data_IF_807250704453
#
_entry.id   IF_807250704453
#
_cell.length_a   1.000
_cell.length_b   1.000
_cell.length_c   1.000
_cell.angle_alpha   90.00
_cell.angle_beta   90.00
_cell.angle_gamma   90.00
#
_symmetry.space_group_name_H-M   'P 1'
#
loop_
_entity.id
_entity.type
_entity.pdbx_description
1 polymer ?
#
# COMPACT_ATOMS: atom_id res chain seq x y z
N UNK A 1 -5.75 -0.76 -52.74
CA UNK A 1 -4.42 0.52 -52.02
C UNK A 1 -5.18 0.52 -51.09
N UNK A 2 -6.47 1.35 -50.38
CA UNK A 2 -6.81 2.04 -49.18
C UNK A 2 -6.56 0.51 -47.85
N UNK A 3 -6.44 -1.00 -48.44
CA UNK A 3 -6.46 -1.72 -47.12
C UNK A 3 -4.77 -2.09 -47.23
N UNK A 4 -3.79 -1.63 -48.05
CA UNK A 4 -2.94 -1.76 -48.06
C UNK A 4 -2.03 -0.59 -47.45
N UNK A 5 -2.76 0.24 -47.29
CA UNK A 5 -2.44 1.53 -46.43
C UNK A 5 -2.54 1.67 -44.80
N UNK A 6 -3.85 1.26 -44.86
CA UNK A 6 -4.29 1.06 -43.36
C UNK A 6 -3.73 0.10 -42.82
N UNK A 7 -3.59 -1.41 -43.37
CA UNK A 7 -2.31 -2.31 -42.56
C UNK A 7 -1.04 -1.75 -42.02
N UNK A 8 -0.10 -1.16 -43.04
CA UNK A 8 0.97 0.04 -42.99
C UNK A 8 1.02 0.77 -41.72
N UNK A 9 0.12 1.53 -41.37
CA UNK A 9 -0.51 2.49 -39.93
C UNK A 9 -0.54 2.01 -39.15
N UNK A 10 -1.62 1.03 -38.92
CA UNK A 10 -1.54 -0.44 -37.85
C UNK A 10 -0.17 -1.00 -37.71
N UNK A 11 0.49 -1.20 -38.62
CA UNK A 11 2.15 -1.71 -38.33
C UNK A 11 2.86 -1.03 -37.73
N UNK A 12 3.05 0.23 -38.28
CA UNK A 12 4.17 1.28 -37.89
C UNK A 12 3.59 1.51 -36.53
N UNK A 13 2.00 1.98 -36.13
CA UNK A 13 1.37 2.06 -34.76
C UNK A 13 1.82 1.18 -33.81
N UNK A 14 1.56 -0.10 -34.40
CA UNK A 14 2.37 -1.11 -33.43
C UNK A 14 3.87 -1.35 -33.13
N UNK A 15 4.52 -0.98 -34.23
CA UNK A 15 6.39 -0.75 -33.85
C UNK A 15 6.51 0.32 -32.58
N UNK A 16 6.01 1.26 -32.91
CA UNK A 16 6.11 2.94 -32.29
C UNK A 16 5.86 2.48 -30.82
N UNK A 17 5.03 1.36 -30.67
CA UNK A 17 4.17 1.17 -29.16
C UNK A 17 4.80 0.34 -28.73
N UNK A 18 5.12 -0.98 -28.96
CA UNK A 18 6.40 -1.40 -29.38
C UNK A 18 7.35 -1.10 -28.45
N UNK A 19 8.42 -0.05 -28.96
CA UNK A 19 9.43 0.51 -28.81
C UNK A 19 9.31 1.50 -27.60
N UNK A 20 7.76 2.05 -27.38
CA UNK A 20 7.53 3.12 -26.18
C UNK A 20 7.54 2.07 -25.15
N UNK A 21 6.98 0.97 -24.98
CA UNK A 21 7.06 -0.11 -23.84
C UNK A 21 8.18 -0.69 -23.56
N UNK A 22 9.33 -0.67 -24.92
CA UNK A 22 10.40 -1.71 -24.02
C UNK A 22 11.34 -0.16 -23.52
N UNK A 23 11.33 1.20 -24.13
CA UNK A 23 11.98 2.03 -23.62
C UNK A 23 11.80 2.48 -22.36
N UNK A 24 10.20 2.46 -21.62
CA UNK A 24 9.70 2.55 -20.67
C UNK A 24 10.54 1.80 -19.45
N UNK A 25 10.07 0.40 -19.93
CA UNK A 25 10.55 -0.59 -19.23
C UNK A 25 12.14 -0.32 -18.61
N UNK A 26 12.83 -0.33 -19.98
CA UNK A 26 14.39 0.16 -19.55
C UNK A 26 14.78 1.67 -18.73
N UNK A 27 13.87 2.82 -18.73
CA UNK A 27 13.84 3.79 -18.00
C UNK A 27 13.66 3.12 -16.72
N UNK A 28 12.74 2.02 -16.46
CA UNK A 28 12.53 2.09 -14.78
C UNK A 28 13.30 0.97 -14.26
N UNK A 29 14.28 0.19 -14.86
CA UNK A 29 14.86 -0.41 -14.63
C UNK A 29 15.95 -0.06 -14.02
N UNK A 30 16.42 1.49 -14.91
CA UNK A 30 17.16 2.79 -14.73
C UNK A 30 16.82 3.82 -13.36
N UNK A 31 16.19 3.63 -13.20
CA UNK A 31 15.27 4.39 -12.09
C UNK A 31 15.27 3.49 -10.61
N UNK A 32 15.16 1.96 -10.85
CA UNK A 32 15.14 1.01 -9.86
C UNK A 32 16.54 1.24 -8.97
N UNK A 33 17.82 0.93 -10.72
CA UNK A 33 19.27 0.94 -10.17
C UNK A 33 19.79 2.53 -9.68
N UNK A 34 19.47 3.36 -10.01
CA UNK A 34 19.27 4.84 -9.33
C UNK A 34 18.85 4.84 -8.00
N UNK A 35 17.15 4.31 -8.09
CA UNK A 35 16.83 4.65 -6.51
C UNK A 35 17.42 4.06 -5.25
N UNK A 36 18.16 2.06 -6.18
CA UNK A 36 18.98 1.68 -4.97
C UNK A 36 20.50 2.33 -4.55
N UNK A 37 21.15 2.77 -5.84
CA UNK A 37 22.63 3.52 -5.82
C UNK A 37 22.88 4.55 -4.86
N UNK A 38 21.92 5.51 -4.55
CA UNK A 38 22.02 6.47 -4.30
C UNK A 38 22.00 6.51 -2.46
N UNK A 39 21.36 5.51 -2.03
CA UNK A 39 20.79 5.23 -0.83
C UNK A 39 22.25 4.21 -0.37
N UNK A 40 23.21 3.97 -0.82
CA UNK A 40 24.23 3.39 -0.42
C UNK A 40 25.49 4.27 0.02
N UNK A 41 25.66 5.48 0.12
CA UNK A 41 26.64 6.40 0.33
C UNK A 41 27.44 5.97 1.97
N UNK A 42 26.35 5.64 2.91
CA UNK A 42 26.79 5.68 4.21
C UNK A 42 27.85 4.06 4.16
N UNK A 43 26.81 3.24 3.30
CA UNK A 43 27.83 1.34 3.37
C UNK A 43 29.25 1.47 2.61
N UNK A 44 29.45 2.57 1.24
CA UNK A 44 30.31 2.43 0.86
C UNK A 44 31.12 3.40 1.64
N UNK A 45 30.92 4.55 2.35
CA UNK A 45 31.77 5.35 3.09
C UNK A 45 32.31 4.97 4.30
N UNK A 46 31.49 3.92 4.92
CA UNK A 46 31.68 3.40 6.36
C UNK A 46 31.41 1.67 6.49
N UNK A 47 31.17 1.64 7.66
CA UNK A 47 30.86 -0.02 7.41
C UNK A 47 29.44 -0.30 7.73
N UNK A 48 28.89 -1.41 7.29
CA UNK A 48 27.65 -1.93 6.52
C UNK A 48 26.96 -2.26 7.77
N UNK A 49 27.29 -1.84 8.32
CA UNK A 49 25.91 -1.79 9.84
C UNK A 49 24.90 -1.47 10.15
N UNK A 50 24.08 -1.46 10.98
CA UNK A 50 22.73 -0.59 11.34
C UNK A 50 23.15 0.42 11.71
N UNK A 51 22.12 1.69 11.71
CA UNK A 51 22.20 2.99 11.98
C UNK A 51 20.88 3.46 12.74
N UNK A 52 21.51 4.81 13.71
CA UNK A 52 20.44 4.97 14.24
C UNK A 52 19.83 3.95 15.48
N UNK A 53 19.25 4.26 16.60
CA UNK A 53 19.12 3.92 17.53
C UNK A 53 17.77 2.73 17.49
N UNK A 54 16.78 3.26 16.47
CA UNK A 54 15.25 2.54 16.77
C UNK A 54 15.60 0.47 16.03
N UNK A 55 16.30 1.21 14.69
CA UNK A 55 16.65 -0.58 13.96
C UNK A 55 17.27 -1.28 14.66
N UNK A 56 17.84 -1.16 15.63
CA UNK A 56 18.58 -2.66 16.64
C UNK A 56 17.54 -3.26 17.04
N UNK A 57 16.44 -3.05 17.65
CA UNK A 57 14.95 -3.04 18.14
C UNK A 57 14.62 -4.27 16.88
N UNK A 58 14.76 -3.92 15.54
CA UNK A 58 13.58 -4.52 14.93
C UNK A 58 14.78 -5.73 14.11
N UNK A 59 15.85 -5.59 13.98
CA UNK A 59 17.31 -5.97 13.77
C UNK A 59 16.99 -7.50 14.87
N UNK A 60 17.28 -7.05 16.13
CA UNK A 60 17.05 -8.51 16.85
C UNK A 60 15.57 -9.41 17.22
N UNK A 61 14.49 -8.30 16.85
CA UNK A 61 13.23 -9.18 16.44
C UNK A 61 13.53 -10.61 15.26
N UNK A 62 13.67 -9.72 14.09
CA UNK A 62 14.62 -10.54 12.75
C UNK A 62 15.28 -11.90 12.88
N UNK A 63 16.08 -11.47 13.81
CA UNK A 63 17.26 -12.19 14.24
C UNK A 63 16.64 -13.70 15.43
N UNK A 64 15.49 -13.30 16.05
CA UNK A 64 14.96 -14.05 16.70
C UNK A 64 14.36 -15.23 15.46
N UNK A 65 13.38 -14.41 15.00
CA UNK A 65 12.56 -14.85 13.99
C UNK A 65 13.33 -15.82 13.44
N UNK A 66 14.14 -15.43 12.39
CA UNK A 66 15.19 -16.34 11.57
C UNK A 66 15.79 -17.40 12.46
N UNK A 67 15.95 -17.78 13.68
CA UNK A 67 16.63 -18.68 14.42
C UNK A 67 15.64 -19.66 14.70
N UNK A 68 14.25 -18.82 15.38
CA UNK A 68 13.84 -19.80 16.42
C UNK A 68 12.34 -19.93 15.16
N UNK A 69 12.20 -19.70 14.34
CA UNK A 69 10.93 -19.14 13.70
C UNK A 69 9.59 -18.50 13.57
N UNK A 70 8.52 -18.70 12.76
CA UNK A 70 7.56 -17.50 13.16
C UNK A 70 6.81 -18.35 14.66
N UNK A 71 6.20 -19.19 15.04
CA UNK A 71 5.22 -19.48 15.74
C UNK A 71 6.11 -19.12 16.81
N UNK A 72 7.23 -19.47 17.36
CA UNK A 72 8.16 -18.80 18.73
C UNK A 72 8.35 -17.65 19.02
N UNK A 73 8.43 -16.88 17.24
CA UNK A 73 8.55 -15.25 17.41
C UNK A 73 7.11 -14.68 17.84
N UNK A 74 6.00 -15.13 17.47
CA UNK A 74 4.19 -14.95 17.52
C UNK A 74 3.96 -14.88 18.97
N UNK A 75 4.54 -16.06 20.09
CA UNK A 75 4.53 -16.19 21.16
C UNK A 75 5.90 -15.57 22.15
N UNK A 76 6.17 -15.21 21.75
CA UNK A 76 7.92 -14.79 22.06
C UNK A 76 7.27 -13.63 23.08
N UNK A 77 7.67 -13.67 24.31
CA UNK A 77 8.36 -13.00 25.64
C UNK A 77 9.67 -13.01 25.79
N UNK A 78 9.81 -11.25 25.76
CA UNK A 78 11.28 -10.53 25.61
C UNK A 78 11.53 -10.18 27.30
N UNK A 79 11.99 -11.63 27.99
CA UNK A 79 12.60 -11.38 29.43
C UNK A 79 13.74 -10.19 29.33
N UNK A 80 14.32 -9.85 28.94
CA UNK A 80 15.77 -9.05 28.63
C UNK A 80 15.31 -8.00 28.46
N UNK A 81 14.39 -7.11 27.97
CA UNK A 81 13.64 -5.57 28.20
C UNK A 81 12.87 -5.47 29.13
N UNK A 82 12.37 -4.05 29.70
CA UNK A 82 11.88 -3.64 30.79
C UNK A 82 11.98 -4.20 32.08
N UNK A 83 13.11 -4.50 32.26
CA UNK A 83 13.16 -5.61 33.93
C UNK A 83 12.57 -4.35 34.72
N UNK A 84 11.61 -5.40 36.03
CA UNK A 84 11.71 -6.57 35.90
C UNK A 84 10.21 -7.10 35.45
N UNK A 85 9.47 -6.55 34.50
CA UNK A 85 8.06 -6.66 33.55
C UNK A 85 8.65 -7.67 32.51
N UNK A 86 9.58 -7.55 31.98
CA UNK A 86 9.38 -7.87 30.44
C UNK A 86 8.32 -7.46 29.17
N UNK A 87 8.81 -7.96 27.83
CA UNK A 87 7.77 -7.20 27.10
C UNK A 87 7.23 -8.56 26.06
N UNK A 88 6.51 -8.57 25.56
CA UNK A 88 5.39 -9.65 25.21
C UNK A 88 5.46 -8.98 23.33
N UNK A 89 6.56 -9.46 22.70
CA UNK A 89 6.70 -9.19 21.46
C UNK A 89 5.56 -9.10 20.69
N UNK A 90 5.48 -10.36 20.36
CA UNK A 90 4.19 -10.58 19.40
C UNK A 90 2.97 -9.85 19.06
N UNK A 91 2.84 -9.50 20.49
CA UNK A 91 1.87 -8.82 20.70
C UNK A 91 1.75 -7.18 20.35
N UNK A 92 3.06 -6.89 20.45
CA UNK A 92 3.15 -5.22 21.29
C UNK A 92 4.45 -4.71 19.64
N UNK A 93 3.93 -5.57 18.81
CA UNK A 93 5.24 -4.93 16.90
C UNK A 93 4.58 -5.32 15.94
N UNK A 94 4.48 -4.28 14.99
CA UNK A 94 4.12 -4.58 13.57
C UNK A 94 4.93 -5.51 13.28
N UNK A 95 4.31 -6.59 12.37
CA UNK A 95 5.53 -7.82 12.22
C UNK A 95 6.02 -7.61 10.82
N UNK A 96 5.29 -6.53 10.03
CA UNK A 96 5.61 -6.30 8.23
C UNK A 96 6.91 -6.37 8.13
N UNK A 97 7.64 -5.69 8.95
CA UNK A 97 9.46 -5.27 8.58
C UNK A 97 10.03 -6.81 8.75
N UNK A 98 9.83 -7.28 9.72
CA UNK A 98 10.35 -8.71 10.28
C UNK A 98 10.10 -9.49 9.29
N UNK A 99 8.96 -9.72 9.00
CA UNK A 99 8.59 -11.01 8.07
C UNK A 99 9.38 -10.74 6.34
N UNK A 100 8.86 -9.52 5.99
CA UNK A 100 9.87 -9.32 4.54
C UNK A 100 11.10 -9.54 5.01
N UNK A 101 11.79 -9.15 5.79
CA UNK A 101 13.12 -9.50 5.44
C UNK A 101 13.54 -10.81 5.85
N UNK A 102 13.17 -11.64 7.18
CA UNK A 102 12.67 -12.85 7.34
C UNK A 102 12.08 -13.89 6.32
N UNK A 103 11.43 -13.24 5.21
CA UNK A 103 11.05 -13.97 4.15
C UNK A 103 12.51 -14.30 2.68
N UNK A 104 12.65 -12.63 2.90
CA UNK A 104 14.21 -11.94 1.66
C UNK A 104 15.05 -13.00 2.46
N UNK A 105 15.55 -13.11 3.18
CA UNK A 105 16.75 -14.28 4.24
C UNK A 105 16.58 -15.38 3.47
N UNK A 106 15.47 -15.76 3.78
CA UNK A 106 14.86 -17.11 3.84
C UNK A 106 15.12 -17.96 2.27
N UNK A 107 14.22 -16.78 1.16
CA UNK A 107 14.34 -16.87 0.12
C UNK A 107 15.78 -17.19 -0.49
N UNK A 108 16.86 -16.41 0.16
CA UNK A 108 18.11 -16.31 -0.30
C UNK A 108 19.21 -17.74 -0.25
N UNK A 109 18.96 -17.71 1.57
CA UNK A 109 19.15 -19.22 1.92
C UNK A 109 18.73 -20.50 1.22
N UNK A 110 17.16 -20.52 0.70
CA UNK A 110 16.98 -21.18 -0.10
C UNK A 110 17.75 -21.48 -1.46
N UNK A 111 17.82 -20.97 -1.89
CA UNK A 111 18.67 -20.32 -3.32
C UNK A 111 20.50 -20.36 -3.42
N UNK A 112 20.48 -20.99 -1.74
CA UNK A 112 22.32 -21.09 -1.92
C UNK A 112 23.39 -20.43 -1.68
N UNK A 113 22.81 -18.62 -1.24
CA UNK A 113 23.27 -17.61 -1.00
C UNK A 113 23.25 -17.12 0.25
N UNK A 114 24.49 -17.68 1.03
CA UNK A 114 24.78 -17.56 2.49
C UNK A 114 24.90 -16.32 2.90
N UNK A 115 23.81 -15.62 3.22
CA UNK A 115 23.68 -14.42 3.57
C UNK A 115 23.59 -14.29 5.15
N UNK A 116 24.48 -13.20 5.95
CA UNK A 116 23.87 -12.86 7.00
C UNK A 116 22.07 -12.16 7.33
N UNK A 117 22.15 -12.36 8.39
CA UNK A 117 20.16 -11.70 8.33
C UNK A 117 20.69 -10.44 8.44
N UNK A 118 22.28 -9.71 9.38
CA UNK A 118 22.17 -8.16 9.15
C UNK A 118 22.43 -7.46 7.74
N UNK A 119 23.26 -8.02 6.97
CA UNK A 119 23.16 -7.87 4.90
C UNK A 119 22.09 -7.61 4.93
N UNK A 120 20.93 -8.68 4.57
CA UNK A 120 19.70 -8.50 4.41
C UNK A 120 19.05 -7.27 5.02
N UNK A 121 19.17 -7.33 6.48
CA UNK A 121 18.52 -5.86 7.22
C UNK A 121 19.00 -4.56 7.12
N UNK A 122 19.89 -4.58 6.26
CA UNK A 122 20.72 -3.14 5.87
C UNK A 122 20.44 -3.12 4.27
N UNK A 123 20.32 -3.52 3.67
CA UNK A 123 19.93 -3.62 1.92
C UNK A 123 18.19 -3.47 1.96
N UNK A 124 17.10 -3.82 3.09
CA UNK A 124 16.21 -4.26 2.52
C UNK A 124 15.31 -2.71 2.04
N UNK A 125 16.00 -1.88 2.67
CA UNK A 125 15.44 -0.29 2.61
C UNK A 125 15.83 0.48 1.48
N UNK A 126 16.85 0.01 0.70
CA UNK A 126 17.22 0.23 -0.60
C UNK A 126 16.56 -0.72 -1.47
N UNK A 127 15.93 -1.94 -1.51
CA UNK A 127 15.07 -2.77 -1.99
C UNK A 127 13.83 -1.47 -2.24
N UNK A 128 13.28 -1.94 -1.38
CA UNK A 128 11.76 -1.14 -1.16
C UNK A 128 12.60 -0.27 -1.45
N UNK A 129 13.02 1.14 -1.58
CA UNK A 129 12.80 1.75 -2.34
C UNK A 129 12.35 2.25 -3.58
N UNK A 130 13.24 0.74 -4.45
CA UNK A 130 13.36 0.61 -6.07
C UNK A 130 12.01 0.31 -6.52
N UNK A 131 11.24 -0.30 -5.23
CA UNK A 131 9.38 -0.87 -5.94
C UNK A 131 9.01 0.36 -5.10
N UNK A 132 9.63 1.04 -4.27
CA UNK A 132 8.35 2.54 -3.96
C UNK A 132 8.28 3.36 -5.52
N UNK A 133 9.93 3.63 -5.72
CA UNK A 133 9.82 4.29 -7.73
C UNK A 133 8.90 3.67 -8.67
N UNK A 134 8.90 2.15 -8.78
CA UNK A 134 7.50 1.51 -9.61
C UNK A 134 6.11 1.58 -9.16
N UNK A 135 6.05 1.72 -7.63
CA UNK A 135 4.80 1.68 -7.39
C UNK A 135 4.21 3.23 -7.91
N UNK A 136 4.94 4.33 -7.55
CA UNK A 136 4.80 5.66 -7.97
C UNK A 136 4.60 6.03 -9.58
N UNK A 137 5.34 5.21 -10.42
CA UNK A 137 5.43 5.08 -11.95
C UNK A 137 3.61 3.92 -11.86
N UNK A 138 3.12 3.07 -11.27
CA UNK A 138 1.65 2.58 -11.31
C UNK A 138 0.82 3.75 -10.98
N UNK A 139 0.95 3.97 -9.91
CA UNK A 139 0.17 5.09 -9.62
C UNK A 139 -0.33 6.04 -10.60
N UNK A 140 1.01 6.65 -10.88
CA UNK A 140 0.71 8.31 -11.50
C UNK A 140 0.19 7.84 -13.40
N UNK A 141 0.56 6.63 -13.94
CA UNK A 141 0.06 6.19 -14.93
C UNK A 141 -1.22 6.46 -14.81
N UNK A 142 -1.60 5.51 -13.86
CA UNK A 142 -3.53 5.65 -13.41
C UNK A 142 -3.87 6.92 -13.65
N UNK A 143 -3.42 7.79 -13.28
CA UNK A 143 -4.03 9.07 -13.28
C UNK A 143 -3.83 9.97 -14.33
N UNK A 144 -2.76 9.71 -15.18
CA UNK A 144 -2.51 11.22 -15.88
C UNK A 144 -1.41 10.57 -17.10
N UNK A 145 -1.04 8.90 -17.06
CA UNK A 145 -0.37 8.38 -18.13
C UNK A 145 0.92 8.44 -18.06
N UNK A 146 1.87 7.43 -18.86
CA UNK A 146 3.14 6.99 -18.97
C UNK A 146 4.31 8.01 -18.67
N UNK A 147 4.19 8.93 -19.37
CA UNK A 147 4.92 10.09 -19.52
C UNK A 147 5.30 10.51 -17.81
N UNK A 148 4.23 10.95 -17.61
CA UNK A 148 3.73 11.49 -16.30
C UNK A 148 4.36 10.71 -14.87
N UNK A 149 4.15 9.22 -14.83
CA UNK A 149 4.26 8.10 -14.06
C UNK A 149 6.37 8.17 -14.50
N UNK A 150 6.95 8.01 -15.31
CA UNK A 150 8.14 8.40 -15.68
C UNK A 150 8.83 8.69 -14.94
N UNK A 151 8.48 10.45 -14.81
CA UNK A 151 8.42 11.47 -14.47
C UNK A 151 8.76 11.50 -12.69
N UNK A 152 7.51 10.77 -12.48
CA UNK A 152 6.87 10.58 -11.13
C UNK A 152 7.99 9.71 -9.92
N UNK A 153 8.20 8.57 -11.11
CA UNK A 153 9.30 7.87 -10.70
C UNK A 153 10.55 7.75 -10.26
N UNK A 154 11.45 9.12 -11.20
CA UNK A 154 12.35 9.47 -11.33
C UNK A 154 12.25 10.77 -9.75
N UNK A 155 11.90 11.10 -9.67
CA UNK A 155 11.41 12.25 -8.28
C UNK A 155 11.77 11.42 -7.20
N UNK A 156 10.53 10.88 -7.17
CA UNK A 156 10.60 10.08 -6.02
C UNK A 156 11.98 9.15 -5.65
N UNK A 157 12.44 8.62 -6.48
CA UNK A 157 13.73 7.83 -6.88
C UNK A 157 14.96 9.00 -6.06
N UNK A 158 14.88 10.30 -6.29
CA UNK A 158 15.59 10.75 -5.46
C UNK A 158 15.71 11.61 -4.56
N UNK A 159 13.89 12.26 -4.03
CA UNK A 159 13.82 12.89 -3.31
C UNK A 159 14.45 12.80 -1.59
N UNK A 160 15.06 14.17 -1.33
CA UNK A 160 15.85 13.60 -0.22
C UNK A 160 15.16 13.27 0.92
N UNK A 161 14.39 14.09 0.90
CA UNK A 161 13.32 13.84 2.37
C UNK A 161 12.61 12.08 2.28
N UNK A 162 12.68 11.21 1.35
CA UNK A 162 12.33 9.83 1.33
C UNK A 162 13.60 9.42 0.83
N UNK A 163 14.43 9.72 0.83
CA UNK A 163 16.07 9.21 1.32
C UNK A 163 16.55 9.22 2.68
N UNK A 164 16.12 10.00 3.22
CA UNK A 164 16.34 10.26 4.87
C UNK A 164 15.99 9.59 5.69
N UNK A 165 15.60 8.23 5.25
CA UNK A 165 14.42 7.04 6.02
C UNK A 165 14.48 5.81 5.31
N UNK A 166 15.52 5.82 4.15
CA UNK A 166 15.49 4.84 2.93
C UNK A 166 17.03 4.38 2.88
N UNK A 167 17.99 5.22 3.80
CA UNK A 167 19.47 5.08 3.55
C UNK A 167 19.78 3.47 4.19
N UNK A 168 20.58 2.88 3.21
CA UNK A 168 21.28 1.19 3.56
C UNK A 168 21.87 1.41 5.17
N UNK A 169 21.02 0.67 5.83
CA UNK A 169 21.02 0.35 7.04
C UNK A 169 20.45 1.11 8.13
N UNK A 170 19.19 2.14 7.73
CA UNK A 170 18.10 2.50 8.71
C UNK A 170 17.00 1.52 8.21
N UNK A 171 16.92 0.12 9.04
CA UNK A 171 16.64 -0.81 9.26
C UNK A 171 14.68 -0.51 10.07
N UNK A 172 14.58 0.78 9.79
CA UNK A 172 12.72 1.26 10.29
C UNK A 172 11.51 0.52 9.19
N UNK A 173 10.65 0.45 9.79
CA UNK A 173 9.22 0.22 9.62
C UNK A 173 8.90 1.29 7.96
N UNK A 174 9.21 2.55 7.96
CA UNK A 174 9.10 3.29 6.80
C UNK A 174 9.93 2.49 5.45
N UNK A 175 10.86 2.06 6.05
CA UNK A 175 11.54 1.51 4.91
C UNK A 175 10.58 0.76 3.88
N UNK A 176 9.81 -0.59 4.35
CA UNK A 176 8.94 -1.33 3.35
C UNK A 176 7.54 -0.40 3.47
N UNK A 177 7.34 0.47 4.39
CA UNK A 177 5.53 1.01 4.50
C UNK A 177 5.08 2.21 3.34
N UNK A 178 6.43 2.76 3.24
CA UNK A 178 5.97 4.19 1.81
C UNK A 178 5.99 3.08 0.42
N UNK A 179 6.77 2.02 0.23
CA UNK A 179 5.90 1.29 -0.83
C UNK A 179 4.53 0.99 -0.85
N UNK A 180 4.10 0.00 0.42
CA UNK A 180 3.19 -0.70 1.03
C UNK A 180 1.42 0.67 0.40
N UNK A 181 2.18 1.91 0.86
CA UNK A 181 1.12 2.96 1.18
C UNK A 181 1.08 3.36 -0.63
N UNK A 182 2.08 3.91 -1.01
CA UNK A 182 2.04 3.78 -2.10
C UNK A 182 1.23 3.05 -3.46
N UNK A 183 1.72 1.81 -2.85
CA UNK A 183 1.01 0.59 -3.44
C UNK A 183 -0.65 0.34 -2.97
N UNK A 184 -1.10 0.42 -1.88
CA UNK A 184 -2.69 0.89 -1.58
C UNK A 184 -3.41 1.68 -2.44
N UNK A 185 -2.98 2.73 -2.90
CA UNK A 185 -3.15 4.59 -3.64
C UNK A 185 -3.25 3.66 -4.87
N UNK A 186 -2.16 2.89 -5.57
CA UNK A 186 -2.57 2.62 -6.68
C UNK A 186 -3.48 1.55 -7.10
N UNK A 187 -3.23 0.42 -6.48
CA UNK A 187 -4.85 -0.45 -6.40
C UNK A 187 -6.13 0.01 -6.06
N UNK A 188 -6.19 1.25 -4.92
CA UNK A 188 -7.66 2.17 -5.19
C UNK A 188 -7.79 2.63 -6.04
N UNK A 189 -6.86 3.27 -6.99
CA UNK A 189 -7.11 4.02 -8.10
C UNK A 189 -7.32 3.15 -9.12
N UNK A 190 -6.69 2.10 -9.33
CA UNK A 190 -7.13 1.37 -10.66
C UNK A 190 -8.23 0.61 -9.96
N UNK A 191 -8.66 0.26 -8.98
CA UNK A 191 -9.93 -0.26 -8.52
C UNK A 191 -11.17 0.22 -8.90
N UNK A 192 -10.89 2.37 -8.80
CA UNK A 192 -11.78 3.39 -9.27
C UNK A 192 -12.15 3.23 -10.59
N UNK A 193 -11.04 3.16 -11.68
CA UNK A 193 -10.88 3.46 -12.62
C UNK A 193 -11.55 2.10 -13.38
N UNK A 194 -11.21 0.60 -13.53
CA UNK A 194 -11.59 -0.66 -13.80
C UNK A 194 -13.37 -1.05 -12.88
N UNK A 195 -13.51 -0.52 -11.80
CA UNK A 195 -14.75 -1.28 -11.13
C UNK A 195 -14.74 -2.48 -10.71
N UNK A 196 -13.39 -3.26 -10.68
CA UNK A 196 -13.53 -4.77 -10.76
C UNK A 196 -13.44 -5.02 -9.15
N UNK A 197 -14.12 -6.27 -8.47
CA UNK A 197 -13.84 -6.83 -7.20
C UNK A 197 -12.42 -7.52 -7.24
N UNK A 198 -11.78 -8.17 -7.94
CA UNK A 198 -10.29 -8.61 -8.02
C UNK A 198 -9.49 -7.26 -7.92
N UNK A 199 -9.78 -6.11 -8.25
CA UNK A 199 -8.39 -5.46 -7.72
C UNK A 199 -8.85 -4.49 -6.01
N UNK A 200 -10.34 -4.89 -6.08
CA UNK A 200 -11.02 -4.16 -4.22
C UNK A 200 -10.36 -4.90 -3.37
N UNK A 201 -10.14 -6.73 -3.65
CA UNK A 201 -9.64 -7.79 -3.24
C UNK A 201 -8.15 -7.71 -2.99
N UNK A 202 -7.48 -7.25 -4.26
CA UNK A 202 -6.27 -7.07 -4.33
C UNK A 202 -5.47 -5.50 -2.91
N UNK A 203 -6.50 -4.28 -3.27
CA UNK A 203 -6.24 -3.56 -2.49
C UNK A 203 -6.36 -3.74 -0.63
N UNK A 204 -7.83 -4.37 -0.60
CA UNK A 204 -7.69 -4.86 0.85
C UNK A 204 -6.28 -5.75 1.36
N UNK A 205 -5.83 -6.65 0.21
CA UNK A 205 -5.18 -7.23 0.99
C UNK A 205 -3.49 -6.12 0.60
N UNK A 206 -3.48 -5.11 -0.18
CA UNK A 206 -2.25 -4.55 0.02
C UNK A 206 -2.58 -3.16 1.34
N UNK A 207 -3.71 -2.91 2.02
CA UNK A 207 -3.70 -2.51 2.87
C UNK A 207 -3.63 -3.56 4.09
N UNK A 208 -3.43 -4.22 4.00
CA UNK A 208 -3.26 -5.16 5.27
C UNK A 208 -2.16 -5.75 5.34
N UNK A 209 -1.15 -5.15 4.63
CA UNK A 209 0.15 -5.39 4.50
C UNK A 209 0.84 -4.32 5.08
N UNK A 210 -0.07 -3.35 4.91
CA UNK A 210 0.49 -1.75 5.44
C UNK A 210 0.46 -1.25 6.92
N UNK A 211 -0.71 -2.63 7.04
CA UNK A 211 -1.16 -2.66 8.58
C UNK A 211 -0.42 -3.32 9.48
N UNK A 212 0.19 -4.29 9.01
CA UNK A 212 1.52 -5.26 9.32
C UNK A 212 2.63 -4.49 9.42
N UNK A 213 2.54 -3.58 8.62
CA UNK A 213 3.74 -3.05 8.11
C UNK A 213 4.50 -1.66 9.72
N UNK A 214 3.06 -0.67 9.73
CA UNK A 214 3.77 1.11 10.22
C UNK A 214 1.85 1.26 10.82
N UNK A 215 2.02 1.88 11.57
CA UNK A 215 0.78 2.20 12.34
C UNK A 215 0.18 3.31 11.65
N UNK A 216 1.08 3.99 10.75
CA UNK A 216 0.27 5.00 9.47
C UNK A 216 -0.45 4.35 8.54
N UNK A 217 -1.37 3.14 9.13
CA UNK A 217 -2.27 2.66 7.91
C UNK A 217 -3.52 3.40 8.52
N UNK A 218 -3.47 4.39 9.50
CA UNK A 218 -4.64 4.96 10.43
C UNK A 218 -5.22 6.32 9.08
N UNK A 219 -3.70 6.50 8.65
CA UNK A 219 -4.14 7.67 7.31
C UNK A 219 -4.84 7.22 6.28
N UNK A 220 -4.20 5.99 5.74
CA UNK A 220 -5.45 5.78 4.43
C UNK A 220 -6.51 5.76 4.60
N UNK A 221 -6.87 5.06 5.80
CA UNK A 221 -8.32 4.40 6.31
C UNK A 221 -9.07 5.64 6.52
N UNK A 222 -8.38 6.77 6.84
CA UNK A 222 -9.30 7.96 6.94
C UNK A 222 -9.05 9.01 5.46
N UNK A 223 -8.29 9.19 4.88
CA UNK A 223 -7.89 9.92 3.35
C UNK A 223 -9.07 9.36 2.58
N UNK A 224 -8.99 7.53 2.16
CA UNK A 224 -9.98 7.13 1.62
C UNK A 224 -11.36 7.65 1.65
N UNK A 225 -12.11 7.52 2.68
CA UNK A 225 -13.37 7.92 3.24
C UNK A 225 -13.30 9.41 2.36
N UNK A 226 -12.56 9.74 3.45
CA UNK A 226 -12.85 11.74 2.86
C UNK A 226 -12.59 11.53 1.43
N UNK A 227 -11.83 11.20 0.22
CA UNK A 227 -11.97 11.45 -1.00
C UNK A 227 -13.70 10.96 -1.55
N UNK A 228 -14.06 9.51 -0.76
CA UNK A 228 -15.32 8.92 -0.92
C UNK A 228 -16.45 10.07 -0.73
N UNK A 229 -16.07 10.94 0.20
CA UNK A 229 -17.34 12.08 0.56
C UNK A 229 -17.28 13.08 0.26
N UNK A 230 -16.10 13.16 -0.42
CA UNK A 230 -15.94 14.51 -1.76
C UNK A 230 -16.48 14.26 -2.72
N UNK A 231 -16.64 12.75 -2.99
CA UNK A 231 -17.13 12.34 -4.52
C UNK A 231 -18.55 12.54 -4.19
N UNK A 232 -18.91 12.00 -3.09
CA UNK A 232 -20.16 11.98 -2.98
C UNK A 232 -20.87 13.40 -2.75
N UNK A 233 -20.34 14.41 -2.26
CA UNK A 233 -20.58 15.69 -2.22
C UNK A 233 -20.84 16.46 -3.51
N UNK A 234 -19.78 16.02 -4.21
CA UNK A 234 -19.78 17.04 -5.44
C UNK A 234 -20.33 15.94 -6.70
N UNK A 235 -21.52 15.39 -6.16
CA UNK A 235 -22.54 14.83 -6.90
C UNK A 235 -21.75 13.25 -8.14
N UNK A 236 -20.41 13.03 -7.76
CA UNK A 236 -19.59 12.34 -9.04
C UNK A 236 -19.77 10.84 -8.20
N UNK A 237 -20.97 10.53 -7.81
CA UNK A 237 -21.34 9.02 -7.27
C UNK A 237 -21.54 8.34 -8.53
N UNK A 238 -20.98 7.29 -8.34
CA UNK A 238 -20.99 5.77 -9.44
C UNK A 238 -20.75 4.51 -8.20
N UNK A 239 -21.36 3.58 -8.94
CA UNK A 239 -21.48 2.11 -8.69
C UNK A 239 -19.76 1.81 -8.89
N UNK A 240 -18.54 2.08 -9.66
CA UNK A 240 -17.18 2.02 -9.09
C UNK A 240 -16.45 2.44 -8.06
N UNK A 241 -17.36 3.77 -7.43
CA UNK A 241 -16.96 4.14 -6.35
C UNK A 241 -17.16 3.41 -5.11
N UNK A 242 -18.63 2.95 -4.78
CA UNK A 242 -19.48 1.75 -4.57
C UNK A 242 -18.45 0.47 -3.94
N UNK A 243 -17.54 -0.18 -5.09
CA UNK A 243 -16.69 -1.59 -5.45
C UNK A 243 -16.03 -0.82 -4.61
N UNK A 244 -14.69 0.01 -5.14
CA UNK A 244 -13.69 0.20 -4.48
C UNK A 244 -13.68 0.23 -3.37
N UNK A 245 -14.52 1.14 -2.10
CA UNK A 245 -14.55 1.69 -1.16
C UNK A 245 -15.34 0.51 -0.33
N UNK A 246 -16.59 0.12 -0.85
CA UNK A 246 -17.10 -1.02 0.34
C UNK A 246 -15.98 -2.26 1.52
N UNK A 247 -15.46 -3.03 -0.17
CA UNK A 247 -15.41 -4.13 -0.01
C UNK A 247 -13.79 -3.99 0.90
N UNK A 248 -13.31 -2.61 0.83
CA UNK A 248 -12.11 -1.94 1.64
C UNK A 248 -12.22 -1.75 2.91
N UNK A 249 -13.97 -1.50 3.23
CA UNK A 249 -13.89 -0.68 4.74
C UNK A 249 -13.87 -2.34 5.38
N UNK A 250 -15.02 -3.19 4.83
CA UNK A 250 -15.44 -4.93 5.03
C UNK A 250 -13.89 -5.60 5.28
N UNK A 251 -13.36 -6.07 4.49
CA UNK A 251 -12.09 -6.85 3.91
C UNK A 251 -10.98 -6.30 4.82
N UNK A 252 -10.65 -4.81 4.65
CA UNK A 252 -9.37 -3.96 5.28
C UNK A 252 -9.77 -4.39 6.72
N UNK A 253 -11.24 -4.24 7.58
CA UNK A 253 -10.91 -3.97 8.97
C UNK A 253 -10.61 -5.49 9.14
N UNK A 254 -11.75 -6.11 8.98
CA UNK A 254 -11.35 -7.59 9.49
C UNK A 254 -9.94 -7.99 9.30
N UNK A 255 -9.28 -7.91 8.31
CA UNK A 255 -7.93 -8.56 8.00
C UNK A 255 -6.77 -7.23 8.95
N UNK A 256 -7.12 -6.30 9.20
CA UNK A 256 -6.54 -5.06 10.19
C UNK A 256 -6.24 -5.82 11.78
N UNK A 257 -7.71 -6.41 12.05
CA UNK A 257 -8.36 -6.73 13.18
C UNK A 257 -7.57 -8.20 13.56
N UNK A 258 -7.20 -8.89 12.65
CA UNK A 258 -5.83 -10.16 12.81
C UNK A 258 -4.63 -9.81 13.10
N UNK A 259 -4.06 -8.54 12.98
CA UNK A 259 -2.88 -8.25 13.59
C UNK A 259 -2.85 -7.89 15.02
N UNK A 260 -1.74 -8.52 15.95
CA UNK A 260 -2.09 -8.70 17.04
C UNK A 260 -2.27 -7.11 17.99
N UNK A 261 -1.34 -6.26 17.62
CA UNK A 261 -0.98 -4.88 18.02
C UNK A 261 -2.13 -4.23 17.64
N UNK A 262 -3.28 -4.37 16.83
CA UNK A 262 -3.91 -3.40 16.46
C UNK A 262 -5.49 -4.64 17.27
N UNK A 263 -5.73 -5.73 16.58
CA UNK A 263 -6.49 -6.29 17.39
C UNK A 263 -8.01 -5.61 17.49
N UNK A 264 -8.91 -5.56 18.28
CA UNK A 264 -10.00 -4.87 18.40
C UNK A 264 -10.08 -3.64 18.50
N UNK A 265 -8.59 -2.93 18.16
CA UNK A 265 -8.68 -1.24 18.50
C UNK A 265 -9.28 -0.98 17.36
N UNK A 266 -9.30 -1.79 15.89
CA UNK A 266 -9.84 -1.51 14.80
C UNK A 266 -10.84 -1.13 14.64
N UNK A 267 -11.96 -1.11 15.44
CA UNK A 267 -13.82 -1.04 15.40
C UNK A 267 -13.46 -0.12 17.09
N UNK A 268 -12.65 -0.03 18.00
CA UNK A 268 -13.45 0.44 18.93
C UNK A 268 -12.42 2.35 19.14
N UNK A 269 -11.77 1.97 18.55
CA UNK A 269 -10.71 3.47 18.51
C UNK A 269 -11.65 4.14 17.57
N UNK A 270 -11.30 5.40 18.01
CA UNK A 270 -12.22 6.89 17.51
C UNK A 270 -11.26 7.23 15.65
N UNK A 271 -10.41 7.10 15.86
CA UNK A 271 -9.67 6.85 14.57
C UNK A 271 -10.03 5.87 13.31
N UNK A 272 -10.84 4.88 13.44
CA UNK A 272 -12.08 4.17 12.54
C UNK A 272 -12.78 5.03 11.85
N UNK A 273 -13.47 5.55 13.23
CA UNK A 273 -15.21 5.95 12.81
C UNK A 273 -15.78 6.97 12.04
N UNK A 274 -14.43 7.94 11.10
CA UNK A 274 -15.21 8.41 10.16
C UNK A 274 -14.84 7.29 8.52
N UNK A 275 -14.25 6.23 8.92
CA UNK A 275 -14.39 5.40 7.74
C UNK A 275 -15.58 4.85 8.09
N UNK A 276 -16.30 3.92 9.16
CA UNK A 276 -17.24 3.84 9.49
C UNK A 276 -18.63 4.75 8.78
N UNK A 277 -18.80 6.06 9.52
CA UNK A 277 -19.37 6.97 8.93
C UNK A 277 -19.72 7.05 7.26
N UNK A 278 -18.64 7.06 6.93
CA UNK A 278 -19.07 7.26 4.90
C UNK A 278 -19.46 5.79 4.24
N UNK A 279 -19.09 5.01 5.15
CA UNK A 279 -19.51 3.54 5.15
C UNK A 279 -21.27 3.62 4.90
N UNK A 280 -21.77 3.98 6.14
CA UNK A 280 -22.74 4.07 6.49
C UNK A 280 -23.72 5.19 5.43
N UNK A 281 -23.21 6.38 4.78
CA UNK A 281 -23.24 7.50 3.87
C UNK A 281 -23.54 6.54 2.76
N UNK A 282 -22.31 5.60 2.05
CA UNK A 282 -22.22 5.07 0.92
C UNK A 282 -23.57 4.44 0.64
N UNK A 283 -23.63 3.68 1.78
CA UNK A 283 -25.06 2.48 1.44
C UNK A 283 -26.27 3.29 1.05
N UNK A 284 -26.25 4.50 1.95
CA UNK A 284 -27.82 5.26 1.83
C UNK A 284 -27.97 6.01 0.48
N UNK A 285 -26.77 6.58 0.24
CA UNK A 285 -26.73 7.10 -1.26
C UNK A 285 -26.77 5.90 -2.41
N UNK A 286 -26.16 4.60 -2.32
CA UNK A 286 -26.52 3.91 -3.10
C UNK A 286 -27.62 3.19 -3.08
N UNK A 287 -28.62 3.12 -2.40
CA UNK A 287 -29.97 2.63 -2.03
C UNK A 287 -30.51 3.96 -2.54
N UNK A 288 -30.65 5.19 -2.71
CA UNK A 288 -31.27 6.09 -2.81
C UNK A 288 -31.07 6.32 -4.64
N UNK A 289 -29.82 6.43 -4.68
CA UNK A 289 -29.67 5.89 -6.73
C UNK A 289 -30.65 5.01 -7.07
N UNK A 290 -30.52 3.72 -6.35
CA UNK A 290 -30.90 2.77 -6.41
C UNK A 290 -32.93 2.54 -6.81
N UNK A 291 -33.40 3.49 -5.59
CA UNK A 291 -34.99 3.77 -5.86
C UNK A 291 -34.81 4.46 -6.96
N UNK A 292 -34.30 5.53 -7.57
CA UNK A 292 -34.11 6.16 -8.69
C UNK A 292 -34.19 6.11 -9.44
N UNK A 293 -33.44 5.07 -9.82
CA UNK A 293 -33.63 4.29 -11.20
C UNK A 293 -34.98 3.83 -11.31
N UNK A 294 -35.61 3.04 -10.45
CA UNK A 294 -36.76 2.26 -10.34
C UNK A 294 -37.94 3.00 -10.27
N UNK A 295 -37.90 4.19 -9.79
CA UNK A 295 -39.26 5.02 -9.59
C UNK A 295 -39.22 6.69 -10.49
N UNK A 296 -40.60 6.95 -11.06
CA UNK A 296 -40.23 8.14 -12.02
C UNK A 296 -40.06 9.50 -11.29
N UNK A 297 -39.77 10.06 -11.96
CA UNK A 297 -39.17 11.28 -11.10
C UNK A 297 -40.38 12.31 -10.23
N UNK A 298 -41.13 11.58 -10.23
CA UNK A 298 -43.02 12.09 -9.98
C UNK A 298 -43.44 11.35 -8.20
N UNK A 299 -42.93 10.07 -8.35
CA UNK A 299 -42.88 9.32 -7.36
C UNK A 299 -41.69 9.06 -6.12
N UNK A 300 -40.54 9.58 -6.77
CA UNK A 300 -39.10 9.56 -6.33
C UNK A 300 -39.67 10.78 -4.97
N UNK A 301 -40.24 11.98 -5.63
CA UNK A 301 -40.18 13.28 -4.68
C UNK A 301 -41.55 12.74 -3.69
N UNK A 302 -42.60 11.89 -4.27
CA UNK A 302 -43.54 11.76 -3.06
C UNK A 302 -42.78 10.37 -1.94
N UNK A 303 -41.56 9.69 -2.74
CA UNK A 303 -41.22 8.73 -1.59
C UNK A 303 -40.00 9.68 -0.39
N UNK A 304 -39.70 10.52 -1.04
CA UNK A 304 -38.57 11.11 -0.16
C UNK A 304 -39.29 12.12 0.88
N UNK A 305 -40.36 12.63 0.42
CA UNK A 305 -41.67 13.51 1.10
C UNK A 305 -42.05 12.78 2.28
N UNK A 306 -42.50 11.69 2.29
CA UNK A 306 -42.88 10.80 2.70
C UNK A 306 -41.69 9.99 4.08
N UNK A 307 -40.63 9.86 3.56
CA UNK A 307 -39.01 9.21 4.63
C UNK A 307 -39.00 10.48 5.46
N UNK A 308 -39.04 11.88 4.79
CA UNK A 308 -38.10 12.80 5.89
C UNK A 308 -39.89 13.44 6.54
N UNK A 309 -41.23 13.34 6.07
CA UNK A 309 -42.06 13.06 6.89
C UNK A 309 -42.50 12.22 8.13
N UNK A 310 -41.90 11.33 7.69
CA UNK A 310 -42.26 9.92 9.05
C UNK A 310 -40.72 9.80 9.80
N UNK A 311 -40.07 10.62 9.41
CA UNK A 311 -38.63 10.33 9.59
C UNK A 311 -38.04 11.58 10.81
N UNK A 312 -38.82 12.87 10.54
CA UNK A 312 -39.01 14.00 11.68
C UNK A 312 -39.90 13.63 12.56
#
# INVERSE_FOLDING_TARGET
MASAESSRETSAGTLRNAFGNVLSFFILLLIGVLAFSIRLFSVIKYESVIHEFDPYFNYRVTQFLTKNGIYDFWNWFDDRTWYPLGRVIGGTVYPGLTLTAGTLWWLLNSLNIPLSVETVCVFTAPIFSAFASWATYLLTKEVKGTGAGLTAAVLLAMVPSYISRSVAGSYDNEAVAIFALIFTFYLYIKTLNTGSLFYATLNALAYFYMVCSWGGYTFIINLIPMHVLLCIVTGRYSSRLYIAYAPLVVLGTLLAALVPVVGFNAVMTSEHFASFLVFIIIHVVALVYYVKGILSPRMFKVAVTLVVSVGL
#
